data_IF_252321520958
#
_entry.id   IF_252321520958
#
_cell.length_a   1.000
_cell.length_b   1.000
_cell.length_c   1.000
_cell.angle_alpha   90.00
_cell.angle_beta   90.00
_cell.angle_gamma   90.00
#
_symmetry.space_group_name_H-M   'P 1'
#
loop_
_entity.id
_entity.type
_entity.pdbx_description
1 polymer ?
#
# COMPACT_ATOMS: atom_id res chain seq x y z
N UNK A 1 27.40 49.22 -26.34
CA UNK A 1 27.10 48.13 -25.27
C UNK A 1 26.29 48.18 -24.18
N UNK A 2 25.24 48.09 -24.16
CA UNK A 2 24.59 47.84 -23.13
C UNK A 2 23.43 46.63 -23.05
N UNK A 3 24.13 45.67 -21.86
CA UNK A 3 23.43 44.21 -21.91
C UNK A 3 23.06 44.37 -20.45
N UNK A 4 21.88 44.92 -20.32
CA UNK A 4 20.54 44.87 -19.34
C UNK A 4 19.63 45.07 -19.33
N UNK A 5 18.94 43.90 -19.32
CA UNK A 5 17.51 43.97 -18.89
C UNK A 5 16.69 42.39 -19.50
N UNK A 6 16.72 41.53 -18.44
CA UNK A 6 15.44 40.10 -18.62
C UNK A 6 15.59 39.31 -17.70
N UNK A 7 15.74 39.41 -16.56
CA UNK A 7 15.59 38.66 -15.45
C UNK A 7 14.31 38.77 -14.25
N UNK A 8 12.99 39.45 -14.69
CA UNK A 8 11.72 39.46 -13.37
C UNK A 8 10.70 38.85 -13.93
N UNK A 9 10.24 38.08 -14.57
CA UNK A 9 9.11 37.23 -15.07
C UNK A 9 8.84 36.00 -14.38
N UNK A 10 9.78 35.50 -13.62
CA UNK A 10 9.31 34.05 -13.04
C UNK A 10 8.82 33.97 -11.59
N UNK A 11 8.39 34.40 -11.09
CA UNK A 11 8.09 34.34 -10.13
C UNK A 11 6.30 34.41 -9.35
N UNK A 12 5.68 34.92 -10.67
CA UNK A 12 4.80 35.50 -10.22
C UNK A 12 3.91 33.82 -11.25
N UNK A 13 4.30 32.86 -11.49
CA UNK A 13 3.54 31.88 -12.36
C UNK A 13 3.33 30.70 -11.47
N UNK A 14 4.12 30.64 -10.48
CA UNK A 14 3.74 29.78 -9.17
C UNK A 14 2.81 30.24 -8.43
N UNK A 15 2.78 30.96 -7.85
CA UNK A 15 2.16 31.62 -6.83
C UNK A 15 0.00 31.46 -7.73
N UNK A 16 -0.29 31.12 -8.39
CA UNK A 16 -1.10 30.82 -9.56
C UNK A 16 -1.82 29.61 -9.43
N UNK A 17 -0.66 28.80 -9.90
CA UNK A 17 -0.80 27.20 -9.81
C UNK A 17 -0.79 26.51 -8.63
N UNK A 18 -0.42 27.47 -7.41
CA UNK A 18 -0.74 26.72 -6.04
C UNK A 18 -2.09 26.86 -5.65
N UNK A 19 -2.42 28.62 -5.95
CA UNK A 19 -4.04 28.68 -5.35
C UNK A 19 -5.01 27.77 -6.28
N UNK A 20 -4.90 27.95 -7.79
CA UNK A 20 -5.87 26.95 -8.71
C UNK A 20 -6.26 25.81 -7.99
N UNK A 21 -4.63 24.70 -7.62
CA UNK A 21 -4.68 23.36 -7.33
C UNK A 21 -4.85 23.45 -5.60
N UNK A 22 -5.29 24.40 -5.00
CA UNK A 22 -5.83 24.04 -3.87
C UNK A 22 -7.47 24.47 -4.21
N UNK A 23 -8.06 25.55 -4.64
CA UNK A 23 -9.82 25.40 -5.09
C UNK A 23 -10.04 24.35 -5.77
N UNK A 24 -9.25 24.14 -6.65
CA UNK A 24 -9.30 22.28 -7.56
C UNK A 24 -9.40 21.54 -6.43
N UNK A 25 -8.63 21.29 -5.27
CA UNK A 25 -9.06 20.17 -4.22
C UNK A 25 -9.97 20.58 -3.52
N UNK A 26 -10.54 22.06 -3.14
CA UNK A 26 -11.55 21.80 -2.28
C UNK A 26 -12.98 21.06 -2.96
N UNK A 27 -12.78 21.53 -3.91
CA UNK A 27 -14.06 21.19 -4.89
C UNK A 27 -14.04 19.84 -5.15
N UNK A 28 -12.81 18.79 -5.61
CA UNK A 28 -12.76 17.43 -5.45
C UNK A 28 -12.90 17.18 -4.52
N UNK A 29 -13.10 17.33 -3.21
CA UNK A 29 -13.05 17.41 -2.13
C UNK A 29 -14.57 16.90 -1.36
N UNK A 30 -15.14 17.81 -1.93
CA UNK A 30 -16.47 18.10 -1.42
C UNK A 30 -17.00 17.37 -2.64
N UNK A 31 -16.98 17.02 -3.95
CA UNK A 31 -16.95 15.78 -4.49
C UNK A 31 -17.22 14.29 -4.03
N UNK A 32 -15.94 14.00 -3.04
CA UNK A 32 -15.71 13.00 -3.19
C UNK A 32 -16.15 12.29 -1.48
N UNK A 33 -16.56 13.55 -0.64
CA UNK A 33 -17.36 13.67 0.67
C UNK A 33 -18.69 13.31 0.21
N UNK A 34 -19.57 13.77 -0.72
CA UNK A 34 -20.62 13.30 -1.39
C UNK A 34 -20.83 12.13 -2.20
N UNK A 35 -19.61 11.70 -2.73
CA UNK A 35 -20.25 10.36 -2.99
C UNK A 35 -19.95 9.21 -1.86
N UNK A 36 -18.81 9.55 -1.22
CA UNK A 36 -18.51 8.35 0.20
C UNK A 36 -20.15 8.35 1.19
N UNK A 37 -21.10 9.34 1.32
CA UNK A 37 -21.82 9.39 1.91
C UNK A 37 -23.25 8.64 0.98
N UNK A 38 -23.29 8.48 -0.18
CA UNK A 38 -23.92 7.49 -0.87
C UNK A 38 -23.67 6.13 -1.53
N UNK A 39 -22.03 5.82 -0.61
CA UNK A 39 -21.89 4.66 -0.94
C UNK A 39 -21.35 4.59 -2.30
N UNK A 40 -20.93 5.37 -2.96
CA UNK A 40 -20.67 5.16 -4.61
C UNK A 40 -19.23 4.79 -4.75
N UNK A 41 -18.48 3.90 -3.63
CA UNK A 41 -17.01 3.44 -3.58
C UNK A 41 -16.44 3.66 -5.09
N UNK A 42 -16.42 3.02 -5.88
CA UNK A 42 -16.16 3.53 -7.79
C UNK A 42 -15.65 4.55 -7.90
N UNK A 43 -16.71 5.62 -7.63
CA UNK A 43 -16.92 7.32 -7.56
C UNK A 43 -15.74 7.60 -6.76
N UNK A 44 -15.52 7.37 -5.28
CA UNK A 44 -15.01 7.51 -4.79
C UNK A 44 -13.14 7.45 -4.75
N UNK A 45 -12.61 6.42 -5.34
CA UNK A 45 -11.69 6.00 -5.50
C UNK A 45 -11.35 6.68 -6.80
N UNK A 46 -11.88 6.53 -7.64
CA UNK A 46 -11.67 7.52 -8.82
C UNK A 46 -11.24 9.32 -8.58
N UNK A 47 -12.08 10.04 -7.63
CA UNK A 47 -12.08 10.71 -7.13
C UNK A 47 -10.68 11.17 -5.92
N UNK A 48 -10.32 10.60 -5.32
CA UNK A 48 -9.13 10.52 -4.37
C UNK A 48 -7.89 10.12 -5.49
N UNK A 49 -7.93 9.23 -6.71
CA UNK A 49 -6.71 9.41 -7.45
C UNK A 49 -6.57 10.80 -8.02
N UNK A 50 -7.93 11.25 -8.56
CA UNK A 50 -7.87 12.71 -8.76
C UNK A 50 -7.07 13.90 -8.18
N UNK A 51 -7.47 13.80 -6.67
CA UNK A 51 -6.85 14.44 -5.27
C UNK A 51 -5.33 14.18 -5.32
N UNK A 52 -4.82 13.37 -5.98
CA UNK A 52 -3.38 12.43 -5.34
C UNK A 52 -2.80 13.60 -6.52
N UNK A 53 -3.85 13.41 -7.80
CA UNK A 53 -2.99 14.55 -9.21
C UNK A 53 -2.34 15.65 -9.11
N UNK A 54 -3.02 16.39 -8.26
CA UNK A 54 -2.76 17.68 -7.76
C UNK A 54 -1.89 18.33 -7.09
N UNK A 55 -1.25 16.90 -6.09
CA UNK A 55 0.02 17.48 -5.35
C UNK A 55 -0.52 18.24 -4.07
N UNK A 56 -1.41 18.56 -4.25
CA UNK A 56 -1.55 19.28 -2.57
C UNK A 56 -1.84 18.41 -1.48
N UNK A 57 -1.79 18.61 -0.49
CA UNK A 57 -1.62 18.22 0.92
C UNK A 57 -2.99 17.56 1.05
N UNK A 58 -2.98 16.49 1.38
CA UNK A 58 -4.82 15.70 1.81
C UNK A 58 -4.89 15.96 3.08
N UNK A 59 -6.64 16.13 3.08
CA UNK A 59 -6.94 16.45 4.38
C UNK A 59 -7.15 15.66 5.07
N UNK A 60 -7.47 15.11 6.65
CA UNK A 60 -7.71 13.54 7.18
C UNK A 60 -8.76 13.06 6.59
N UNK A 61 -10.22 13.71 6.14
CA UNK A 61 -11.50 13.52 5.75
C UNK A 61 -10.99 12.35 4.32
N UNK A 62 -10.30 13.20 3.35
CA UNK A 62 -9.94 12.97 1.97
C UNK A 62 -9.02 11.51 1.81
N UNK A 63 -8.48 10.99 3.32
CA UNK A 63 -7.73 9.97 3.36
C UNK A 63 -9.19 9.05 3.71
N UNK A 64 -9.38 9.56 4.47
CA UNK A 64 -10.70 8.55 5.71
C UNK A 64 -11.30 7.77 4.46
N UNK A 65 -12.20 8.62 3.55
CA UNK A 65 -12.84 8.43 2.43
C UNK A 65 -12.13 7.37 1.77
N UNK A 66 -11.31 7.38 1.29
CA UNK A 66 -10.54 7.08 0.46
C UNK A 66 -9.97 5.90 0.86
N UNK A 67 -10.22 5.60 2.19
CA UNK A 67 -9.87 4.49 2.87
C UNK A 67 -10.66 3.33 2.68
N UNK A 68 -12.03 4.09 2.99
CA UNK A 68 -13.19 3.34 2.87
C UNK A 68 -13.45 2.75 1.18
N UNK A 69 -13.03 3.47 0.28
CA UNK A 69 -13.50 3.15 -0.98
C UNK A 69 -13.07 1.90 -1.43
N UNK A 70 -11.16 2.42 -0.95
CA UNK A 70 -10.54 1.42 -0.98
C UNK A 70 -10.54 -0.34 -0.29
N UNK A 71 -11.22 -0.07 0.66
CA UNK A 71 -11.40 -1.71 1.44
C UNK A 71 -12.34 -2.40 0.50
N UNK A 72 -13.74 -0.94 0.11
CA UNK A 72 -14.78 -2.08 -0.01
C UNK A 72 -14.26 -2.02 -1.54
N UNK A 73 -14.08 -1.83 -2.19
CA UNK A 73 -12.97 -2.05 -3.92
C UNK A 73 -12.17 -3.55 -3.64
N UNK A 74 -11.85 -3.82 -2.35
CA UNK A 74 -10.63 -4.97 -2.19
C UNK A 74 -9.31 -4.66 -2.19
N UNK A 75 -9.36 -3.02 -2.42
CA UNK A 75 -7.66 -3.00 -2.56
C UNK A 75 -7.26 -2.43 -0.92
N UNK A 76 -6.77 -3.59 -0.43
CA UNK A 76 -6.24 -3.31 1.03
C UNK A 76 -5.11 -2.97 1.22
N UNK A 77 -3.87 -3.13 0.43
CA UNK A 77 -2.70 -2.16 0.42
C UNK A 77 -3.18 -0.73 0.16
N UNK A 78 -3.99 0.22 -0.64
CA UNK A 78 -4.23 1.22 -0.72
C UNK A 78 -5.18 1.88 0.50
N UNK A 79 -5.82 1.24 1.36
CA UNK A 79 -6.60 1.28 2.37
C UNK A 79 -5.77 1.67 3.21
N UNK A 80 -4.86 0.48 3.89
CA UNK A 80 -3.47 0.55 4.75
C UNK A 80 -2.68 1.81 4.39
N UNK A 81 -2.12 2.16 2.95
CA UNK A 81 -1.51 2.96 3.14
C UNK A 81 -2.39 4.35 3.46
N UNK A 82 -3.36 4.75 2.36
CA UNK A 82 -4.74 5.81 3.08
C UNK A 82 -4.72 6.26 4.64
N UNK A 83 -4.70 5.02 5.47
CA UNK A 83 -4.76 4.80 7.08
C UNK A 83 -3.69 5.31 7.57
N UNK A 84 -2.80 4.82 7.21
CA UNK A 84 -1.28 5.31 7.94
C UNK A 84 -1.11 6.83 7.25
N UNK A 85 -1.13 7.40 6.29
CA UNK A 85 -1.02 8.87 6.51
C UNK A 85 -1.92 9.62 6.89
N UNK A 86 -3.49 8.82 7.23
CA UNK A 86 -4.34 10.02 8.24
C UNK A 86 -3.86 9.71 9.55
N UNK A 87 -3.26 8.37 10.25
CA UNK A 87 -3.17 7.97 11.11
C UNK A 87 -1.99 9.78 11.55
N UNK A 88 -1.08 10.48 11.11
CA UNK A 88 0.00 10.83 11.13
C UNK A 88 -0.73 12.31 10.96
N UNK A 89 -2.12 12.83 10.58
CA UNK A 89 -3.03 13.99 10.76
C UNK A 89 -3.47 14.14 11.55
N UNK A 90 -4.31 13.11 12.01
CA UNK A 90 -5.15 12.51 13.40
C UNK A 90 -5.43 11.20 13.47
N UNK A 91 -4.36 10.25 14.57
CA UNK A 91 -4.72 9.20 15.46
C UNK A 91 -6.18 9.17 15.88
N UNK A 92 -7.40 9.01 15.32
CA UNK A 92 -8.30 8.39 16.05
C UNK A 92 -8.23 7.28 16.22
N UNK A 93 -8.65 6.89 17.11
CA UNK A 93 -9.24 5.31 17.70
C UNK A 93 -9.64 4.78 16.47
N UNK A 94 -10.56 5.01 15.93
CA UNK A 94 -11.17 4.26 14.92
C UNK A 94 -10.51 3.40 13.17
N UNK A 95 -8.88 5.12 12.94
CA UNK A 95 -8.12 4.71 12.10
C UNK A 95 -6.99 3.77 13.06
N UNK A 96 -6.95 3.41 13.96
CA UNK A 96 -6.01 2.76 14.86
C UNK A 96 -6.16 1.61 14.89
N UNK A 97 -7.90 1.35 15.24
CA UNK A 97 -8.93 0.25 15.20
C UNK A 97 -8.39 -0.54 13.93
N UNK A 98 -8.03 0.21 12.64
CA UNK A 98 -8.32 -0.60 11.23
C UNK A 98 -7.41 -0.65 11.25
N UNK A 99 -5.69 0.36 11.42
CA UNK A 99 -5.00 -0.36 11.12
C UNK A 99 -4.46 -1.74 11.70
N UNK A 100 -4.67 -1.63 12.80
CA UNK A 100 -4.44 -3.25 13.77
C UNK A 100 -5.06 -4.07 13.38
N UNK A 101 -7.00 -3.95 12.86
CA UNK A 101 -7.39 -5.35 12.21
C UNK A 101 -6.71 -5.55 10.75
N UNK A 102 -5.87 -4.47 10.30
CA UNK A 102 -5.44 -5.05 8.61
C UNK A 102 -4.07 -5.97 9.08
N UNK A 103 -3.34 -5.22 10.08
CA UNK A 103 -2.04 -5.78 10.68
C UNK A 103 -1.89 -7.06 11.36
N UNK A 104 -3.19 -7.66 11.70
CA UNK A 104 -3.23 -9.09 12.42
C UNK A 104 -4.27 -9.93 11.63
N UNK A 105 -4.42 -9.40 10.34
CA UNK A 105 -5.47 -10.27 9.22
C UNK A 105 -5.13 -10.23 8.04
N UNK A 106 -3.98 -10.02 8.05
CA UNK A 106 -3.53 -9.84 6.00
C UNK A 106 -2.15 -10.15 6.28
N UNK A 107 -1.95 -10.38 5.29
CA UNK A 107 0.28 -10.13 4.95
C UNK A 107 0.03 -9.60 3.59
N UNK A 108 1.50 -9.26 3.41
CA UNK A 108 2.15 -9.14 1.89
C UNK A 108 2.10 -9.72 1.25
N UNK A 109 1.48 -9.94 -0.36
CA UNK A 109 1.95 -10.77 -1.10
C UNK A 109 2.66 -10.29 -2.69
N UNK A 110 3.43 -10.98 -3.07
CA UNK A 110 4.20 -10.45 -4.14
C UNK A 110 4.01 -11.50 -5.16
N UNK A 111 3.16 -11.98 -6.49
CA UNK A 111 2.72 -12.77 -7.36
C UNK A 111 3.61 -12.12 -8.26
N UNK A 112 4.21 -12.62 -9.62
CA UNK A 112 4.87 -12.79 -10.36
C UNK A 112 4.96 -14.22 -11.40
N UNK A 113 4.05 -14.16 -12.44
CA UNK A 113 4.69 -15.22 -13.15
C UNK A 113 5.64 -14.55 -14.73
N UNK A 114 6.30 -15.63 -14.83
CA UNK A 114 7.30 -15.12 -16.14
C UNK A 114 7.13 -16.38 -17.21
N UNK A 115 6.57 -16.25 -18.67
CA UNK A 115 6.08 -14.93 -18.89
C UNK A 115 4.66 -14.06 -18.56
N UNK A 116 4.77 -12.95 -18.35
CA UNK A 116 3.12 -12.11 -17.87
C UNK A 116 2.28 -12.80 -18.74
N UNK A 117 1.55 -13.88 -18.05
CA UNK A 117 0.21 -14.19 -18.74
C UNK A 117 -0.64 -14.69 -17.51
N UNK A 118 -1.78 -14.19 -17.78
CA UNK A 118 -3.29 -14.26 -17.02
C UNK A 118 -3.12 -16.04 -16.54
N UNK A 119 -3.14 -16.08 -15.05
CA UNK A 119 -3.28 -17.17 -14.19
C UNK A 119 -3.91 -17.40 -13.37
N UNK A 120 -4.50 -18.34 -12.97
CA UNK A 120 -5.31 -18.75 -11.73
C UNK A 120 -4.53 -18.82 -10.45
N UNK A 121 -4.95 -17.81 -9.46
CA UNK A 121 -4.65 -17.73 -8.08
C UNK A 121 -6.22 -18.20 -7.26
N UNK A 122 -6.25 -19.33 -6.46
CA UNK A 122 -7.23 -20.12 -5.84
C UNK A 122 -6.76 -20.04 -4.36
N UNK A 123 -7.78 -20.18 -3.42
CA UNK A 123 -7.73 -20.03 -1.82
C UNK A 123 -8.48 -21.20 -1.40
N UNK A 124 -7.66 -21.71 -0.36
CA UNK A 124 -8.38 -23.39 0.10
C UNK A 124 -9.60 -22.85 0.54
N UNK A 125 -10.11 -21.77 1.47
CA UNK A 125 -11.50 -21.60 1.91
C UNK A 125 -11.96 -20.37 1.65
N UNK A 126 -13.09 -20.06 1.26
CA UNK A 126 -13.43 -18.45 1.27
C UNK A 126 -13.92 -17.83 2.24
N UNK A 127 -12.74 -16.46 2.95
CA UNK A 127 -13.28 -15.55 4.07
C UNK A 127 -14.24 -15.56 4.31
N UNK A 128 -15.46 -15.70 5.14
CA UNK A 128 -16.50 -15.16 5.54
C UNK A 128 -17.12 -13.66 5.59
N UNK A 129 -15.86 -13.03 6.08
CA UNK A 129 -15.45 -11.14 6.31
C UNK A 129 -15.92 -10.76 4.78
N UNK A 130 -16.36 -9.94 4.06
CA UNK A 130 -16.91 -9.37 3.30
C UNK A 130 -15.69 -8.50 2.22
N UNK A 131 -15.06 -7.68 3.53
CA UNK A 131 -13.72 -7.45 2.86
C UNK A 131 -12.90 -7.80 2.71
N UNK A 132 -12.18 -8.91 3.41
CA UNK A 132 -11.57 -9.97 2.96
C UNK A 132 -11.75 -11.11 1.74
N UNK A 133 -13.08 -11.28 1.44
CA UNK A 133 -13.92 -11.85 0.01
C UNK A 133 -13.19 -10.80 -0.82
N UNK A 134 -13.67 -9.82 -0.74
CA UNK A 134 -13.44 -8.58 -1.49
C UNK A 134 -12.09 -8.58 -2.28
N UNK A 135 -10.99 -8.36 -1.41
CA UNK A 135 -9.55 -8.48 -1.20
C UNK A 135 -9.40 -9.33 -2.30
N UNK A 136 -9.73 -10.76 -1.49
CA UNK A 136 -9.51 -12.15 -2.35
C UNK A 136 -10.06 -11.79 -3.87
N UNK A 137 -10.98 -11.65 -4.52
CA UNK A 137 -11.67 -11.75 -5.57
C UNK A 137 -10.93 -10.76 -6.31
N UNK A 138 -10.68 -9.61 -5.72
CA UNK A 138 -9.71 -8.55 -6.76
C UNK A 138 -8.35 -9.24 -6.98
N UNK A 139 -7.90 -10.07 -6.27
CA UNK A 139 -6.40 -10.41 -6.34
C UNK A 139 -6.40 -11.29 -7.52
N UNK A 140 -7.76 -12.14 -7.76
CA UNK A 140 -7.66 -13.46 -8.31
C UNK A 140 -7.80 -12.68 -9.85
N UNK A 141 -9.33 -11.65 -9.49
CA UNK A 141 -8.93 -10.63 -11.00
C UNK A 141 -7.78 -10.10 -11.17
N UNK A 142 -6.82 -9.60 -10.88
CA UNK A 142 -5.56 -9.19 -10.98
C UNK A 142 -4.77 -9.97 -12.01
N UNK A 143 -4.58 -10.98 -10.98
CA UNK A 143 -3.76 -12.52 -11.32
C UNK A 143 -4.16 -12.97 -12.96
N UNK A 144 -5.62 -13.25 -13.13
CA UNK A 144 -6.30 -13.58 -14.81
C UNK A 144 -5.78 -12.95 -15.08
N UNK A 145 -5.77 -11.23 -15.02
CA UNK A 145 -5.62 -10.52 -16.17
C UNK A 145 -4.36 -10.59 -16.55
N UNK A 146 -3.47 -10.17 -15.38
CA UNK A 146 -2.30 -9.70 -15.64
C UNK A 146 -1.46 -11.30 -15.51
N UNK A 147 -1.30 -11.96 -15.01
CA UNK A 147 -0.23 -12.67 -14.41
C UNK A 147 0.60 -12.24 -12.79
N UNK A 148 0.03 -11.49 -12.72
CA UNK A 148 0.36 -10.11 -11.32
C UNK A 148 -0.29 -10.00 -10.40
N UNK A 149 0.55 -9.87 -9.08
CA UNK A 149 -0.61 -8.81 -7.99
C UNK A 149 0.44 -8.98 -7.11
N UNK A 150 0.01 -7.66 -6.41
CA UNK A 150 1.17 -7.36 -5.63
C UNK A 150 0.57 -6.37 -4.46
N UNK A 151 0.14 -6.29 -3.12
CA UNK A 151 -0.97 -6.38 -2.04
C UNK A 151 -0.75 -7.15 -1.16
N UNK A 152 -2.08 -6.65 -0.19
CA UNK A 152 -2.70 -6.94 1.22
C UNK A 152 -3.41 -8.29 0.81
N UNK A 153 -3.09 -9.89 0.62
CA UNK A 153 -4.13 -10.80 1.40
C UNK A 153 -4.55 -11.00 2.70
N UNK A 154 -5.92 -11.29 3.25
CA UNK A 154 -6.48 -12.11 3.98
C UNK A 154 -5.35 -13.11 4.46
N UNK A 155 -5.17 -13.70 5.76
CA UNK A 155 -4.55 -14.98 5.97
C UNK A 155 -5.05 -16.18 5.73
N UNK A 156 -4.41 -17.33 5.37
CA UNK A 156 -5.33 -18.55 4.54
C UNK A 156 -4.18 -18.95 3.95
N UNK A 157 -4.32 -20.32 2.80
CA UNK A 157 -3.62 -21.22 2.08
C UNK A 157 -4.07 -20.58 1.16
N UNK A 158 -3.34 -20.48 -0.19
CA UNK A 158 -3.52 -19.79 -1.52
C UNK A 158 -2.83 -20.98 -2.31
N UNK A 159 -3.37 -20.89 -3.83
CA UNK A 159 -2.40 -21.59 -4.66
C UNK A 159 -2.70 -20.54 -5.98
N UNK A 160 -1.33 -20.58 -6.43
CA UNK A 160 -0.73 -19.77 -7.29
C UNK A 160 -0.17 -20.48 -8.31
N UNK A 161 -0.59 -20.66 -9.52
CA UNK A 161 0.22 -21.57 -10.76
C UNK A 161 0.62 -22.91 -10.48
N UNK A 162 0.02 -23.16 -9.70
CA UNK A 162 0.00 -24.80 -8.83
C UNK A 162 0.81 -24.61 -7.35
N UNK A 163 1.47 -23.97 -7.40
CA UNK A 163 2.34 -23.84 -6.31
C UNK A 163 1.52 -23.34 -5.02
N UNK A 164 1.53 -24.47 -3.75
CA UNK A 164 0.31 -24.34 -2.97
C UNK A 164 1.60 -22.67 -1.77
N UNK A 165 0.91 -21.81 -1.06
CA UNK A 165 1.67 -20.82 0.11
C UNK A 165 0.80 -20.65 0.67
N UNK A 166 1.45 -19.82 2.44
CA UNK A 166 0.29 -19.85 3.06
C UNK A 166 0.61 -18.19 3.12
N UNK A 167 -0.43 -17.36 3.48
CA UNK A 167 -0.47 -16.14 3.89
C UNK A 167 -0.60 -16.44 5.70
N UNK A 168 0.39 -15.05 6.34
CA UNK A 168 0.64 -15.00 7.52
C UNK A 168 0.67 -13.57 7.69
N UNK A 169 0.05 -12.61 8.80
CA UNK A 169 0.02 -11.64 8.94
C UNK A 169 1.56 -11.16 9.59
N UNK A 170 1.91 -10.05 9.38
CA UNK A 170 3.32 -9.45 9.47
C UNK A 170 4.22 -9.99 8.52
N UNK A 171 3.95 -11.26 7.92
CA UNK A 171 4.92 -12.00 6.62
C UNK A 171 4.78 -11.25 5.48
N UNK A 172 5.90 -11.33 4.69
CA UNK A 172 5.77 -11.07 3.21
C UNK A 172 6.30 -11.87 2.72
N UNK A 173 5.48 -12.83 1.72
CA UNK A 173 5.01 -13.68 0.57
C UNK A 173 5.67 -12.84 -0.86
N UNK A 174 6.42 -13.85 -1.55
CA UNK A 174 6.99 -13.15 -2.76
C UNK A 174 7.11 -14.89 -3.65
N UNK A 175 5.98 -14.88 -4.44
CA UNK A 175 6.15 -16.28 -5.42
C UNK A 175 6.40 -15.86 -6.47
N UNK A 176 7.58 -16.43 -7.67
CA UNK A 176 8.10 -16.24 -9.30
C UNK A 176 7.75 -18.06 -9.54
N UNK A 177 7.24 -17.41 -10.51
CA UNK A 177 6.92 -18.72 -11.48
C UNK A 177 7.05 -18.53 -13.26
N UNK A 178 8.41 -19.00 -13.24
CA UNK A 178 9.47 -18.87 -14.46
C UNK A 178 9.17 -20.74 -14.85
N UNK A 179 8.81 -20.95 -16.33
CA UNK A 179 8.95 -22.10 -17.08
C UNK A 179 9.65 -22.96 -16.96
N UNK A 180 10.72 -22.83 -16.98
CA UNK A 180 12.15 -23.77 -16.44
C UNK A 180 12.00 -24.29 -15.17
N UNK A 181 10.99 -24.28 -13.96
CA UNK A 181 10.87 -24.98 -13.57
C UNK A 181 10.11 -26.04 -13.66
N UNK A 182 10.46 -26.84 -15.09
CA UNK A 182 9.85 -28.29 -14.87
C UNK A 182 9.53 -28.94 -12.79
N UNK A 183 8.46 -29.52 -12.61
CA UNK A 183 8.35 -29.96 -12.15
C UNK A 183 9.40 -30.90 -11.06
N UNK A 184 9.60 -30.57 -9.87
CA UNK A 184 9.62 -31.25 -8.87
C UNK A 184 8.88 -30.82 -7.64
N UNK A 185 8.70 -32.16 -7.44
CA UNK A 185 7.56 -32.41 -5.98
C UNK A 185 8.81 -32.06 -4.63
N UNK A 186 8.38 -31.25 -4.14
CA UNK A 186 9.52 -31.06 -2.80
C UNK A 186 9.72 -29.51 -3.03
N UNK A 187 9.18 -28.41 -1.68
CA UNK A 187 9.41 -27.52 -1.07
C UNK A 187 11.07 -27.06 -1.40
N UNK A 188 10.77 -25.79 -2.05
CA UNK A 188 11.76 -24.41 -2.07
C UNK A 188 11.10 -23.53 -1.82
N UNK A 189 10.10 -23.46 -0.52
CA UNK A 189 9.24 -21.94 -0.34
C UNK A 189 11.03 -20.84 -0.55
N UNK A 190 11.96 -19.84 -1.33
CA UNK A 190 12.57 -19.43 -1.32
C UNK A 190 12.26 -18.31 -0.31
N UNK A 191 12.04 -18.12 0.83
CA UNK A 191 11.64 -17.17 1.67
C UNK A 191 12.96 -16.33 2.03
N UNK A 192 13.02 -15.29 1.41
CA UNK A 192 13.87 -13.87 1.17
C UNK A 192 13.04 -13.42 2.69
N UNK A 193 12.90 -13.57 3.63
CA UNK A 193 12.80 -13.28 4.62
C UNK A 193 13.92 -12.01 5.28
N UNK A 194 13.35 -10.61 4.84
CA UNK A 194 13.85 -9.92 5.03
C UNK A 194 13.29 -9.00 6.10
N UNK A 195 14.01 -9.03 7.29
CA UNK A 195 13.37 -8.29 8.37
C UNK A 195 13.38 -7.00 8.27
N UNK A 196 12.69 -6.07 7.97
CA UNK A 196 12.60 -4.69 8.11
C UNK A 196 12.91 -3.95 9.05
N UNK A 197 13.79 -3.56 9.22
CA UNK A 197 15.03 -2.93 9.78
C UNK A 197 14.43 -2.60 11.94
N UNK A 198 15.55 -3.24 12.56
CA UNK A 198 15.77 -2.73 14.07
C UNK A 198 17.45 -2.56 13.37
N UNK A 199 17.90 -1.67 12.74
CA UNK A 199 19.65 -1.92 12.81
C UNK A 199 19.92 -0.35 13.74
N UNK A 200 20.24 -0.55 15.23
CA UNK A 200 20.79 0.57 16.18
C UNK A 200 22.31 -0.18 17.00
N UNK A 201 22.67 -1.26 16.43
CA UNK A 201 24.24 -1.44 17.17
C UNK A 201 25.34 -0.54 16.90
N UNK A 202 25.68 0.16 18.00
CA UNK A 202 26.77 1.04 17.78
C UNK A 202 27.27 0.74 19.49
N UNK A 203 28.35 0.25 19.04
CA UNK A 203 29.83 -0.03 19.62
C UNK A 203 29.87 0.00 21.59
N UNK A 204 30.13 -1.44 21.80
CA UNK A 204 31.06 -1.15 22.89
C UNK A 204 32.77 -0.70 22.54
N UNK A 205 32.54 0.75 23.32
CA UNK A 205 33.81 1.06 23.80
C UNK A 205 34.24 0.49 25.56
N UNK A 206 35.29 -0.07 24.73
CA UNK A 206 36.29 -1.00 26.15
C UNK A 206 37.09 0.16 27.09
N UNK A 207 36.94 -0.06 27.98
CA UNK A 207 37.98 0.83 29.03
C UNK A 207 38.88 0.28 29.56
N UNK A 208 39.93 1.08 29.70
CA UNK A 208 41.61 0.77 29.99
C UNK A 208 41.72 0.54 31.57
N UNK A 209 42.51 -0.29 32.20
CA UNK A 209 42.84 -0.40 33.50
C UNK A 209 43.37 0.52 34.53
N UNK A 210 43.00 1.07 35.23
CA UNK A 210 44.16 1.56 36.83
C UNK A 210 45.22 2.74 36.85
N UNK A 211 44.88 3.63 38.04
CA UNK A 211 45.81 2.82 39.07
C UNK A 211 45.34 3.30 40.45
N UNK A 212 45.45 2.44 41.43
CA UNK A 212 45.08 2.59 42.65
C UNK A 212 46.12 4.01 43.40
N UNK A 213 45.61 4.46 44.66
CA UNK A 213 45.67 5.58 46.04
C UNK A 213 46.62 4.46 46.57
N UNK A 214 47.72 4.92 47.04
CA UNK A 214 49.05 4.56 48.62
C UNK A 214 47.95 5.32 49.35
#
# INVERSE_FOLDING_TARGET
MPFALYLAASLASSAWADERSEAEHLRLSGELDQLSQRQLWQGVDRKFAELEKLGVEMTYDDLLHGAYAARALGNMSDAYSRLKRASKLDASKEVIDWLYAIDMNYGSVDLLRTPKKGDVLTIGEMPFDPDQRAAVEKAISVVADTGLYSGLLPRGSYVFCGQSFEVQPGLAVRIEVSPKMKKTSGTVVNVQSTPTWGSGGENGTSAPPEPTPK
#
